data_IF_398291197761
#
_entry.id   IF_398291197761
#
_cell.length_a   1.000
_cell.length_b   1.000
_cell.length_c   1.000
_cell.angle_alpha   90.00
_cell.angle_beta   90.00
_cell.angle_gamma   90.00
#
_symmetry.space_group_name_H-M   'P 1'
#
loop_
_entity.id
_entity.type
_entity.pdbx_description
1 polymer ?
#
# COMPACT_ATOMS: atom_id res chain seq x y z
N UNK A 1 -36.92 -15.26 72.86
CA UNK A 1 -35.60 -14.06 71.66
C UNK A 1 -34.60 -14.53 70.64
N UNK A 2 -35.61 -13.86 69.54
CA UNK A 2 -34.66 -14.21 68.83
C UNK A 2 -34.14 -13.09 68.10
N UNK A 3 -32.83 -12.37 67.79
CA UNK A 3 -32.93 -11.53 67.35
C UNK A 3 -32.29 -11.35 66.00
N UNK A 4 -33.06 -10.60 64.89
CA UNK A 4 -32.91 -10.44 63.79
C UNK A 4 -31.94 -9.27 63.63
N UNK A 5 -31.10 -9.96 62.71
CA UNK A 5 -29.53 -8.88 62.54
C UNK A 5 -29.91 -8.46 60.77
N UNK A 6 -29.78 -7.14 60.78
CA UNK A 6 -30.55 -6.04 59.57
C UNK A 6 -29.21 -5.98 58.47
N UNK A 7 -29.24 -6.61 57.84
CA UNK A 7 -27.40 -6.26 56.75
C UNK A 7 -28.20 -5.29 56.02
N UNK A 8 -27.62 -4.10 56.45
CA UNK A 8 -27.46 -3.21 55.30
C UNK A 8 -26.94 -2.75 54.14
N UNK A 9 -27.11 -3.52 52.72
CA UNK A 9 -26.31 -3.50 51.80
C UNK A 9 -26.73 -2.40 51.09
N UNK A 10 -24.85 -1.52 51.04
CA UNK A 10 -25.07 -0.39 50.70
C UNK A 10 -24.31 -0.08 48.97
N UNK A 11 -25.23 0.01 48.23
CA UNK A 11 -24.73 -0.06 46.97
C UNK A 11 -24.15 1.35 46.60
N UNK A 12 -22.98 0.74 46.55
CA UNK A 12 -21.91 2.43 45.60
C UNK A 12 -22.69 2.55 44.41
N UNK A 13 -22.90 3.40 43.93
CA UNK A 13 -23.33 4.28 42.35
C UNK A 13 -21.75 4.41 42.31
N UNK A 14 -20.89 3.52 41.25
CA UNK A 14 -20.17 4.19 40.38
C UNK A 14 -20.31 4.92 39.20
N UNK A 15 -20.39 6.61 39.60
CA UNK A 15 -20.21 7.03 38.58
C UNK A 15 -19.31 7.25 37.48
N UNK A 16 -19.53 6.60 36.25
CA UNK A 16 -18.42 6.71 35.24
C UNK A 16 -18.51 8.47 35.06
N UNK A 17 -17.03 8.90 35.17
CA UNK A 17 -17.05 10.11 34.44
C UNK A 17 -17.32 9.89 32.77
N UNK A 18 -18.06 10.56 32.39
CA UNK A 18 -18.18 10.65 30.97
C UNK A 18 -17.13 11.84 30.48
N UNK A 19 -15.79 11.57 30.07
CA UNK A 19 -15.24 12.10 29.80
C UNK A 19 -15.63 12.70 28.44
N UNK A 20 -15.96 13.92 28.37
CA UNK A 20 -16.72 14.99 27.21
C UNK A 20 -15.02 15.07 25.81
N UNK A 21 -15.51 13.60 25.64
CA UNK A 21 -14.07 13.96 23.78
C UNK A 21 -14.44 15.19 23.71
N UNK A 22 -13.40 16.12 23.56
CA UNK A 22 -13.29 17.47 22.61
C UNK A 22 -13.66 16.82 21.17
N UNK A 23 -14.21 17.94 20.37
CA UNK A 23 -14.74 17.54 19.04
C UNK A 23 -12.74 17.28 18.26
N UNK A 24 -13.57 16.39 17.15
CA UNK A 24 -11.79 15.69 16.80
C UNK A 24 -11.79 16.68 16.00
N UNK A 25 -10.64 17.06 15.82
CA UNK A 25 -9.27 17.79 15.41
C UNK A 25 -8.92 17.10 14.00
N UNK A 26 -9.12 17.95 12.81
CA UNK A 26 -7.88 17.54 11.43
C UNK A 26 -6.93 17.26 12.21
N UNK A 27 -6.43 16.03 11.32
CA UNK A 27 -5.19 15.20 11.57
C UNK A 27 -4.19 15.83 10.43
N UNK A 28 -4.10 16.83 9.80
CA UNK A 28 -3.52 17.58 9.01
C UNK A 28 -3.95 19.18 8.92
N UNK A 29 -3.08 19.94 9.51
CA UNK A 29 -3.31 21.26 9.69
C UNK A 29 -2.70 21.96 8.54
N UNK A 30 -3.46 22.41 7.77
CA UNK A 30 -2.92 23.63 6.64
C UNK A 30 -2.42 22.43 5.45
N UNK A 31 -2.37 21.29 5.33
CA UNK A 31 -2.15 20.48 4.18
C UNK A 31 -2.69 20.80 3.24
N UNK A 32 -1.62 21.37 1.71
CA UNK A 32 -2.49 21.73 0.48
C UNK A 32 -2.79 20.34 -0.08
N UNK A 33 -3.89 20.19 -1.05
CA UNK A 33 -4.32 18.73 -1.70
C UNK A 33 -3.03 18.94 -2.89
N UNK A 34 -2.73 17.42 -3.19
CA UNK A 34 -2.04 16.96 -4.12
C UNK A 34 -2.66 16.77 -5.48
N UNK A 35 -2.42 17.77 -6.48
CA UNK A 35 -3.11 17.52 -8.23
C UNK A 35 -1.96 16.68 -9.02
N UNK A 36 -2.57 15.28 -9.36
CA UNK A 36 -1.78 14.84 -10.42
C UNK A 36 -2.57 14.53 -11.50
N UNK A 37 -2.06 15.74 -12.77
CA UNK A 37 -2.86 15.19 -13.98
C UNK A 37 -2.20 13.96 -14.65
N UNK A 38 -3.68 14.08 -15.58
CA UNK A 38 -3.41 12.52 -16.34
C UNK A 38 -2.17 12.45 -17.67
N UNK A 39 -2.10 13.49 -17.82
CA UNK A 39 -0.62 13.83 -18.67
C UNK A 39 0.93 13.08 -18.22
N UNK A 40 0.71 13.85 -16.91
CA UNK A 40 2.07 12.91 -15.77
C UNK A 40 1.32 11.75 -15.57
N UNK A 41 0.78 11.28 -14.83
CA UNK A 41 0.46 9.35 -15.15
C UNK A 41 0.95 8.82 -16.29
N UNK A 42 0.31 9.30 -17.59
CA UNK A 42 0.88 9.02 -18.75
C UNK A 42 2.57 8.98 -18.79
N UNK A 43 2.88 10.01 -18.74
CA UNK A 43 4.91 10.56 -19.04
C UNK A 43 5.15 9.54 -18.44
N UNK A 44 5.26 8.81 -17.04
CA UNK A 44 5.79 7.95 -16.54
C UNK A 44 5.36 6.45 -16.99
N UNK A 45 4.28 6.55 -17.61
CA UNK A 45 3.53 5.26 -18.51
C UNK A 45 4.46 5.17 -19.58
N UNK A 46 4.84 6.23 -20.36
CA UNK A 46 5.67 5.89 -21.64
C UNK A 46 6.81 5.56 -21.21
N UNK A 47 7.71 6.16 -19.87
CA UNK A 47 8.83 6.15 -19.38
C UNK A 47 8.80 4.25 -18.98
N UNK A 48 7.92 3.84 -18.31
CA UNK A 48 8.03 2.36 -17.95
C UNK A 48 8.43 1.69 -19.37
N UNK A 49 7.54 1.85 -20.23
CA UNK A 49 7.67 1.25 -20.91
C UNK A 49 8.95 1.40 -21.88
N UNK A 50 9.49 2.30 -22.55
CA UNK A 50 10.17 2.63 -22.83
C UNK A 50 11.64 2.46 -21.85
N UNK A 51 11.88 2.33 -21.03
CA UNK A 51 12.79 2.06 -20.22
C UNK A 51 12.77 0.58 -19.51
N UNK A 52 12.03 -0.11 -19.59
CA UNK A 52 11.61 -1.39 -19.39
C UNK A 52 11.26 -1.41 -17.49
N UNK A 53 11.02 -0.41 -16.44
CA UNK A 53 10.86 0.31 -15.95
C UNK A 53 9.63 -0.77 -15.37
N UNK A 54 9.49 -1.27 -14.40
CA UNK A 54 7.89 -1.94 -13.46
C UNK A 54 7.21 -1.05 -12.65
N UNK A 55 7.85 -0.19 -11.63
CA UNK A 55 7.02 0.31 -10.69
C UNK A 55 8.29 1.83 -10.55
N UNK A 56 7.02 2.60 -10.65
CA UNK A 56 7.66 4.00 -10.66
C UNK A 56 6.77 5.33 -9.23
N UNK A 57 7.52 5.87 -8.77
CA UNK A 57 6.99 6.56 -7.70
C UNK A 57 6.68 7.82 -8.07
N UNK A 58 5.41 8.81 -8.37
CA UNK A 58 4.82 9.70 -8.40
C UNK A 58 4.97 10.66 -7.41
N UNK A 59 4.46 10.70 -6.66
CA UNK A 59 4.01 11.39 -5.32
C UNK A 59 4.73 10.58 -4.23
N UNK A 60 4.67 10.84 -3.30
CA UNK A 60 4.29 10.78 -1.67
C UNK A 60 4.74 11.92 -1.14
N UNK A 61 2.90 11.67 -0.14
CA UNK A 61 2.44 12.69 0.25
C UNK A 61 2.09 12.99 1.89
N UNK A 62 2.33 13.97 2.61
CA UNK A 62 1.53 13.81 3.75
C UNK A 62 0.66 13.75 3.99
N UNK A 63 -0.41 13.40 4.99
CA UNK A 63 -2.12 13.34 5.30
C UNK A 63 -2.07 13.40 6.32
N UNK A 64 -1.06 13.48 7.14
CA UNK A 64 -1.11 13.79 8.88
C UNK A 64 -0.82 12.34 10.14
N UNK A 65 -1.82 11.71 9.59
CA UNK A 65 -1.54 10.41 9.99
C UNK A 65 -0.81 9.59 9.26
N UNK A 66 -0.50 9.15 8.34
CA UNK A 66 -0.12 8.85 7.27
C UNK A 66 1.01 9.50 6.03
N UNK A 67 1.54 8.55 5.40
CA UNK A 67 2.21 8.98 4.02
C UNK A 67 1.19 8.67 2.72
N UNK A 68 0.98 9.18 2.23
CA UNK A 68 0.00 8.36 0.73
C UNK A 68 1.05 8.37 -0.40
N UNK A 69 1.43 7.06 -1.00
CA UNK A 69 2.38 7.46 -2.27
C UNK A 69 1.60 6.79 -3.31
N UNK A 70 1.94 7.23 -4.46
CA UNK A 70 1.33 7.51 -5.87
C UNK A 70 2.44 7.02 -6.60
N UNK A 71 1.86 6.03 -6.94
CA UNK A 71 2.83 4.98 -8.31
C UNK A 71 1.94 4.89 -9.06
N UNK A 72 3.17 4.57 -10.30
CA UNK A 72 2.12 4.24 -11.76
C UNK A 72 2.86 2.42 -11.79
N UNK A 73 2.77 1.77 -12.51
CA UNK A 73 3.08 0.37 -12.42
C UNK A 73 2.20 -0.36 -14.38
N UNK A 74 3.86 -0.52 -14.58
CA UNK A 74 3.42 -1.27 -16.06
C UNK A 74 4.35 -2.73 -16.02
N UNK A 75 3.95 -3.82 -16.16
CA UNK A 75 4.20 -4.80 -16.64
C UNK A 75 3.79 -5.45 -17.79
N UNK A 76 4.64 -5.85 -18.62
CA UNK A 76 4.85 -6.35 -19.73
C UNK A 76 3.91 -8.05 -19.81
N UNK A 77 4.23 -8.92 -20.91
CA UNK A 77 3.99 -10.18 -20.75
C UNK A 77 4.51 -11.16 -20.05
N UNK A 78 3.48 -11.62 -19.04
CA UNK A 78 4.41 -12.66 -18.19
C UNK A 78 3.61 -14.05 -18.22
N UNK A 79 4.30 -15.22 -19.17
CA UNK A 79 3.90 -16.54 -19.15
C UNK A 79 4.24 -16.98 -17.63
N UNK A 80 5.22 -17.18 -17.26
CA UNK A 80 5.05 -17.69 -15.85
C UNK A 80 5.97 -16.50 -15.01
N UNK A 81 5.63 -16.68 -13.69
CA UNK A 81 6.36 -15.88 -12.39
C UNK A 81 7.83 -16.57 -12.22
N UNK A 82 8.52 -15.54 -12.03
CA UNK A 82 9.71 -15.85 -11.85
C UNK A 82 10.18 -16.62 -10.27
N UNK A 83 11.27 -17.03 -10.73
CA UNK A 83 11.50 -17.68 -8.59
C UNK A 83 11.32 -16.27 -7.87
N UNK A 84 10.63 -16.79 -6.60
CA UNK A 84 10.39 -16.04 -5.45
C UNK A 84 9.88 -14.27 -5.63
N UNK A 85 9.19 -14.58 -6.60
CA UNK A 85 8.51 -12.97 -6.73
C UNK A 85 7.10 -12.77 -6.39
N UNK A 86 7.09 -13.46 -5.48
CA UNK A 86 6.01 -12.83 -4.38
C UNK A 86 6.28 -11.69 -3.86
N UNK A 87 5.47 -11.02 -3.55
CA UNK A 87 5.91 -9.71 -3.00
C UNK A 87 4.70 -9.20 -1.53
N UNK A 88 5.68 -8.77 -0.70
CA UNK A 88 5.07 -8.68 0.49
C UNK A 88 5.54 -7.53 1.18
N UNK A 89 5.01 -6.26 1.91
CA UNK A 89 5.59 -5.55 2.65
C UNK A 89 4.87 -5.43 4.10
N UNK A 90 5.76 -5.01 4.94
CA UNK A 90 5.72 -5.17 6.37
C UNK A 90 4.61 -4.12 7.05
N UNK A 91 4.82 -2.91 6.44
CA UNK A 91 4.60 -2.25 7.13
C UNK A 91 3.47 -0.66 6.25
N UNK A 92 3.46 -0.81 4.87
CA UNK A 92 2.61 -0.48 3.40
C UNK A 92 1.72 -1.32 3.17
N UNK A 93 0.07 -0.88 2.87
CA UNK A 93 -0.90 -1.31 2.45
C UNK A 93 -0.70 -1.02 0.96
N UNK A 94 -1.26 -1.37 -0.18
CA UNK A 94 -1.16 -1.40 -1.56
C UNK A 94 -2.93 -1.22 -2.34
N UNK A 95 -3.30 -0.09 -2.59
CA UNK A 95 -4.26 -0.45 -3.79
C UNK A 95 -3.87 -0.31 -4.95
N UNK A 96 -4.72 -1.15 -5.82
CA UNK A 96 -4.14 -1.22 -7.21
C UNK A 96 -5.79 -0.35 -8.13
N UNK A 97 -5.73 0.36 -9.11
CA UNK A 97 -6.48 1.17 -9.53
C UNK A 97 -6.29 0.80 -11.01
N UNK A 98 -6.53 -0.62 -11.72
CA UNK A 98 -5.92 -1.08 -13.04
C UNK A 98 -6.76 -0.16 -14.20
N UNK A 99 -5.61 0.66 -14.97
CA UNK A 99 -5.79 1.35 -15.79
C UNK A 99 -5.95 1.06 -17.36
N UNK A 100 -5.77 0.13 -17.94
CA UNK A 100 -5.56 -0.98 -18.89
C UNK A 100 -5.12 -2.25 -18.81
N UNK A 101 -5.27 -2.88 -19.68
CA UNK A 101 -4.38 -4.61 -19.87
C UNK A 101 -5.02 -5.33 -18.80
N UNK A 102 -4.77 -6.70 -18.48
CA UNK A 102 -5.35 -7.82 -17.39
C UNK A 102 -4.17 -8.46 -16.93
N UNK A 103 -4.67 -9.44 -16.15
CA UNK A 103 -3.30 -10.26 -15.35
C UNK A 103 -3.97 -10.70 -14.27
N UNK A 104 -3.53 -11.94 -13.99
CA UNK A 104 -4.10 -13.35 -12.80
C UNK A 104 -3.11 -12.82 -12.02
N UNK A 105 -3.79 -12.48 -10.61
CA UNK A 105 -2.85 -11.89 -9.38
C UNK A 105 -3.24 -13.15 -8.83
N UNK A 106 -2.43 -13.51 -7.49
CA UNK A 106 -2.68 -14.37 -6.05
C UNK A 106 -2.41 -13.57 -5.14
N UNK A 107 -3.08 -13.28 -4.11
CA UNK A 107 -3.00 -12.81 -2.98
C UNK A 107 -3.35 -13.75 -1.83
N UNK A 108 -2.87 -13.24 -0.61
CA UNK A 108 -2.72 -14.44 0.44
C UNK A 108 -1.79 -13.82 1.99
N UNK A 109 -2.19 -14.27 3.24
CA UNK A 109 -1.32 -13.78 3.92
C UNK A 109 -0.22 -15.13 4.44
N UNK A 110 0.03 -16.60 3.71
CA UNK A 110 0.47 -17.58 4.18
C UNK A 110 1.49 -17.71 3.22
N UNK A 111 3.11 -17.56 3.52
CA UNK A 111 3.95 -17.09 2.68
C UNK A 111 4.75 -17.97 2.89
N UNK A 112 5.38 -18.85 1.57
CA UNK A 112 5.89 -20.01 1.43
C UNK A 112 7.52 -19.78 1.23
N UNK A 113 8.58 -20.11 1.80
CA UNK A 113 9.98 -19.70 1.72
C UNK A 113 10.27 -18.16 1.53
N UNK A 114 9.73 -17.44 2.88
CA UNK A 114 9.84 -16.54 2.88
C UNK A 114 11.80 -15.61 3.22
N UNK A 115 12.12 -14.58 2.13
CA UNK A 115 13.05 -13.99 2.47
C UNK A 115 13.12 -12.87 2.22
N UNK A 116 13.74 -12.16 3.67
CA UNK A 116 13.62 -10.22 3.54
C UNK A 116 14.78 -9.67 2.78
N UNK A 117 13.86 -8.54 2.00
CA UNK A 117 14.43 -7.64 1.23
C UNK A 117 15.79 -7.27 1.97
N UNK A 118 17.04 -7.01 1.64
CA UNK A 118 18.09 -6.19 2.06
C UNK A 118 17.23 -4.51 2.06
N UNK A 119 18.15 -4.13 3.29
CA UNK A 119 17.12 -2.70 3.77
C UNK A 119 17.90 -1.52 3.06
N UNK A 120 18.72 -2.18 1.94
CA UNK A 120 19.47 -0.96 1.41
C UNK A 120 18.83 -0.82 -0.12
N UNK A 121 18.30 -1.56 -0.62
CA UNK A 121 17.57 -2.16 -2.00
C UNK A 121 16.71 -0.43 -2.33
N UNK A 122 16.80 0.40 -3.27
CA UNK A 122 16.03 1.50 -3.86
C UNK A 122 14.77 1.39 -3.41
N UNK A 123 13.74 0.38 -3.75
CA UNK A 123 12.46 -0.22 -3.57
C UNK A 123 12.19 -0.10 -2.29
N UNK A 124 12.82 -0.68 -1.29
CA UNK A 124 12.75 -0.68 0.02
C UNK A 124 12.43 0.60 0.93
N UNK A 125 13.99 1.28 -0.05
CA UNK A 125 13.77 2.86 0.87
C UNK A 125 13.09 3.68 0.20
N UNK A 126 12.88 3.89 -0.84
CA UNK A 126 12.16 4.99 -1.01
C UNK A 126 10.14 4.96 -2.10
N UNK A 127 10.06 3.35 -1.62
CA UNK A 127 8.51 3.07 -2.73
C UNK A 127 7.98 2.25 -1.42
N UNK A 128 8.13 0.86 -0.62
CA UNK A 128 7.65 -0.27 -0.11
C UNK A 128 7.59 -0.61 1.09
N UNK A 129 8.66 0.36 1.46
CA UNK A 129 9.04 0.35 3.16
C UNK A 129 9.39 -1.38 2.87
N UNK A 130 9.92 -1.61 4.29
CA UNK A 130 10.29 -3.20 4.77
C UNK A 130 9.45 -4.10 3.66
N UNK A 131 9.91 -5.12 3.95
CA UNK A 131 9.09 -6.11 3.40
C UNK A 131 10.01 -8.12 3.12
N UNK A 132 9.15 -8.92 2.35
CA UNK A 132 9.78 -10.31 1.78
C UNK A 132 9.50 -10.43 0.43
N UNK A 133 10.03 -11.41 0.01
CA UNK A 133 10.13 -11.84 -1.51
C UNK A 133 9.31 -13.52 -0.74
N UNK A 134 8.95 -14.22 -1.72
CA UNK A 134 8.18 -15.49 -0.97
C UNK A 134 8.58 -16.43 -2.61
N UNK A 135 8.36 -17.91 -2.37
CA UNK A 135 8.42 -18.44 -3.11
C UNK A 135 7.24 -18.81 -3.57
N UNK A 136 6.00 -19.08 -3.07
CA UNK A 136 4.28 -19.07 -3.25
C UNK A 136 3.79 -18.47 -2.21
N UNK A 137 2.51 -18.62 -2.58
CA UNK A 137 1.28 -18.29 -1.51
C UNK A 137 0.66 -19.61 -1.10
N UNK A 138 0.39 -20.13 0.08
CA UNK A 138 -0.44 -21.22 0.27
C UNK A 138 -1.64 -20.69 0.82
N UNK A 139 -2.72 -21.61 0.08
CA UNK A 139 -4.30 -21.34 0.21
C UNK A 139 -4.47 -19.76 -0.78
N UNK A 140 -3.65 -19.40 -1.16
CA UNK A 140 -3.73 -17.85 -2.08
C UNK A 140 -5.19 -18.18 -2.79
N UNK A 141 -5.69 -16.73 -3.06
CA UNK A 141 -7.18 -16.30 -3.66
C UNK A 141 -6.42 -15.53 -4.84
N UNK A 142 -6.89 -15.81 -6.29
CA UNK A 142 -6.85 -15.78 -7.45
C UNK A 142 -7.30 -14.54 -7.98
N UNK A 143 -6.93 -13.94 -8.68
CA UNK A 143 -7.84 -12.51 -9.12
C UNK A 143 -7.93 -12.59 -10.84
N UNK A 144 -8.79 -12.66 -11.26
CA UNK A 144 -8.79 -12.34 -12.77
C UNK A 144 -8.69 -10.58 -13.03
N UNK A 145 -8.03 -9.78 -12.97
CA UNK A 145 -7.76 -8.31 -13.08
C UNK A 145 -8.16 -7.72 -14.46
N UNK A 146 -8.73 -6.78 -14.69
CA UNK A 146 -8.87 -6.23 -15.87
C UNK A 146 -9.43 -4.25 -15.86
N UNK A 147 -9.22 -3.72 -17.19
CA UNK A 147 -9.74 -2.42 -16.44
C UNK A 147 -10.28 -1.79 -16.10
N UNK A 148 -10.19 -0.62 -14.86
CA UNK A 148 -11.67 -0.13 -13.88
C UNK A 148 -11.15 -1.64 -12.53
N UNK A 149 -11.24 -2.67 -12.49
CA UNK A 149 -10.29 -2.74 -11.35
C UNK A 149 -9.96 -2.29 -10.26
N UNK A 150 -10.30 -2.70 -8.92
CA UNK A 150 -9.84 -1.85 -7.70
C UNK A 150 -9.24 -2.98 -6.63
N UNK A 151 -8.36 -3.25 -6.33
CA UNK A 151 -8.07 -4.56 -5.31
C UNK A 151 -7.35 -3.57 -4.09
N UNK A 152 -7.47 -4.20 -3.17
CA UNK A 152 -6.60 -3.39 -1.75
C UNK A 152 -6.11 -4.37 -1.08
N UNK A 153 -4.78 -4.21 -0.93
CA UNK A 153 -3.49 -5.32 -0.14
C UNK A 153 -3.25 -5.01 1.15
N UNK A 154 -3.42 -5.41 2.20
CA UNK A 154 -2.77 -4.96 3.04
C UNK A 154 -1.51 -5.41 3.80
N UNK A 155 -0.80 -4.61 4.27
CA UNK A 155 0.47 -4.81 5.03
C UNK A 155 0.25 -6.20 5.13
N UNK A 156 1.41 -6.77 5.28
CA UNK A 156 1.70 -8.46 5.58
C UNK A 156 0.97 -9.25 4.59
N UNK A 157 0.55 -8.98 3.44
CA UNK A 157 -0.28 -9.94 2.48
C UNK A 157 0.40 -10.24 0.99
N UNK A 158 0.94 -11.22 1.16
CA UNK A 158 1.52 -11.55 -0.29
C UNK A 158 0.72 -11.67 -1.31
N UNK A 159 1.78 -10.70 -2.58
CA UNK A 159 0.80 -10.47 -4.00
C UNK A 159 1.67 -11.13 -4.71
N UNK A 160 1.60 -11.67 -5.77
CA UNK A 160 1.74 -12.37 -7.02
C UNK A 160 1.26 -12.21 -8.73
N UNK A 161 1.53 -11.70 -9.26
CA UNK A 161 1.16 -11.81 -10.70
C UNK A 161 2.05 -13.11 -11.32
N UNK A 162 0.74 -13.73 -11.21
CA UNK A 162 0.94 -15.22 -11.96
C UNK A 162 1.45 -15.48 -13.51
N UNK A 163 0.40 -14.55 -14.20
CA UNK A 163 -0.14 -14.23 -15.88
C UNK A 163 -0.45 -13.18 -16.18
N UNK A 164 0.16 -13.13 -17.22
CA UNK A 164 -0.38 -11.75 -17.57
C UNK A 164 0.09 -11.59 -19.66
N UNK A 165 -1.15 -11.73 -20.42
CA UNK A 165 -1.37 -12.32 -21.69
C UNK A 165 -0.62 -11.13 -22.58
N UNK A 166 -0.44 -10.01 -22.45
CA UNK A 166 0.12 -8.95 -22.95
C UNK A 166 0.67 -7.97 -22.06
N UNK A 167 -0.33 -7.24 -21.39
CA UNK A 167 0.54 -6.24 -20.13
C UNK A 167 -0.57 -6.08 -19.14
N UNK A 168 -0.54 -5.25 -18.41
CA UNK A 168 -1.25 -4.50 -17.09
C UNK A 168 -0.65 -3.22 -16.94
N UNK A 169 -1.44 -2.04 -17.35
CA UNK A 169 -0.82 -0.95 -16.24
C UNK A 169 -1.96 -0.79 -15.03
N UNK A 170 -1.48 0.08 -14.02
CA UNK A 170 -2.47 0.16 -12.64
C UNK A 170 -1.70 1.14 -12.37
N UNK A 171 -2.76 2.30 -11.81
CA UNK A 171 -2.11 3.20 -10.26
C UNK A 171 -2.24 2.55 -9.40
N UNK A 172 -0.38 2.45 -8.50
CA UNK A 172 -0.69 1.83 -6.96
C UNK A 172 -0.65 3.06 -5.81
N UNK A 173 -1.42 2.94 -5.26
CA UNK A 173 -1.61 3.86 -4.11
C UNK A 173 -1.08 3.16 -2.80
N UNK A 174 0.14 3.55 -2.09
CA UNK A 174 0.87 3.13 -1.16
C UNK A 174 0.24 3.99 -0.06
N UNK A 175 -0.34 2.95 1.31
CA UNK A 175 -0.71 3.62 2.65
C UNK A 175 0.76 3.57 3.49
N UNK A 176 0.97 4.67 4.01
CA UNK A 176 2.25 4.22 5.23
C UNK A 176 1.95 4.63 6.50
N UNK A 177 1.08 4.30 6.97
CA UNK A 177 1.07 5.05 8.59
C UNK A 177 2.29 5.06 9.68
N UNK A 178 3.01 4.06 9.10
CA UNK A 178 4.67 3.96 10.19
C UNK A 178 5.70 5.25 9.36
N UNK A 179 5.15 5.68 8.08
CA UNK A 179 6.10 7.17 7.66
C UNK A 179 7.46 6.25 7.51
N UNK A 180 7.31 5.26 6.73
CA UNK A 180 8.54 4.49 6.22
C UNK A 180 9.52 4.71 5.11
N UNK A 181 8.52 5.60 4.13
CA UNK A 181 9.16 5.98 2.79
C UNK A 181 9.13 7.64 2.69
N UNK A 182 10.30 7.95 1.96
CA UNK A 182 10.32 9.54 2.39
C UNK A 182 9.03 10.55 1.16
N UNK A 183 8.81 11.43 1.80
CA UNK A 183 7.87 11.96 0.86
C UNK A 183 8.60 12.13 -0.47
N UNK A 184 7.99 12.75 -2.09
CA UNK A 184 8.01 13.30 -2.53
C UNK A 184 7.56 14.22 -3.40
N UNK A 185 7.91 15.53 -3.81
CA UNK A 185 6.83 16.41 -4.71
C UNK A 185 7.10 16.86 -5.94
N UNK A 186 6.25 17.64 -6.13
CA UNK A 186 6.11 17.96 -8.19
C UNK A 186 7.03 18.21 -8.48
N UNK A 187 8.22 18.51 -7.58
CA UNK A 187 9.60 19.19 -8.34
C UNK A 187 10.31 17.78 -8.66
N UNK A 188 10.24 17.12 -7.59
CA UNK A 188 11.26 15.43 -7.85
C UNK A 188 10.75 14.63 -8.89
N UNK A 189 9.46 14.29 -8.81
CA UNK A 189 8.81 14.25 -10.15
C UNK A 189 9.20 14.49 -11.65
N UNK A 190 8.81 15.82 -11.59
CA UNK A 190 9.30 16.21 -13.06
C UNK A 190 10.92 16.68 -13.47
N UNK A 191 11.80 16.88 -12.13
CA UNK A 191 13.05 16.13 -12.83
C UNK A 191 13.44 14.68 -12.84
N UNK A 192 13.20 13.73 -12.25
CA UNK A 192 12.98 12.63 -12.54
C UNK A 192 12.28 12.16 -14.01
N UNK A 193 11.53 12.80 -14.05
CA UNK A 193 10.89 12.51 -16.11
C UNK A 193 11.65 13.44 -16.56
N UNK A 194 12.59 14.11 -16.26
CA UNK A 194 13.83 14.75 -17.59
C UNK A 194 15.19 14.05 -17.56
N UNK A 195 15.22 13.25 -16.99
CA UNK A 195 16.64 12.21 -16.96
C UNK A 195 16.09 11.26 -18.44
N UNK A 196 17.97 11.46 -18.44
CA UNK A 196 17.71 10.37 -20.01
C UNK A 196 17.37 9.43 -19.89
N UNK A 197 17.33 8.40 -20.71
CA UNK A 197 16.97 6.74 -20.06
C UNK A 197 18.43 6.41 -20.33
N UNK A 198 18.42 5.25 -19.41
CA UNK A 198 19.84 4.68 -19.18
C UNK A 198 19.83 3.31 -19.86
#
# INVERSE_FOLDING_TARGET
>A
MRTIVSTCIAAACSLAALTAQGDPQPTCRMCPASYIANDEIQAYVKKAIAERLTDQQIRDVEIGKSHVGIGVVHRGKLAAPAPESVAEHDLVSEVYHVIEGTATLVTGPDLVGKKRRPADLETVRLFNGPGNNSESIRNGVTHELKAGDVIVIPAGTGHWFTKIDDHITYLMIRLDPDKVTPLRDETASRAYLQKPAR
#
